data_IF_891464110870
#
_entry.id   IF_891464110870
#
_cell.length_a   1.000
_cell.length_b   1.000
_cell.length_c   1.000
_cell.angle_alpha   90.00
_cell.angle_beta   90.00
_cell.angle_gamma   90.00
#
_symmetry.space_group_name_H-M   'P 1'
#
loop_
_entity.id
_entity.type
_entity.pdbx_description
1 polymer ?
#
# COMPACT_ATOMS: atom_id res chain seq x y z
N UNK A 1 36.16 6.27 -39.65
CA UNK A 1 36.69 4.76 -39.28
C UNK A 1 38.19 4.89 -39.55
N UNK A 2 38.78 5.90 -38.52
CA UNK A 2 40.52 5.33 -38.67
C UNK A 2 41.03 6.49 -37.71
N UNK A 3 40.07 6.61 -35.86
CA UNK A 3 41.16 6.98 -34.85
C UNK A 3 41.28 6.44 -33.35
N UNK A 4 40.90 5.00 -33.80
CA UNK A 4 41.15 3.90 -33.03
C UNK A 4 42.37 2.66 -33.17
N UNK A 5 43.35 3.34 -33.95
CA UNK A 5 44.84 1.98 -33.83
C UNK A 5 45.79 3.43 -33.70
N UNK A 6 45.99 3.35 -32.26
CA UNK A 6 47.30 4.10 -32.02
C UNK A 6 47.30 3.54 -30.37
N UNK A 7 47.21 2.79 -30.08
CA UNK A 7 47.93 2.56 -28.91
C UNK A 7 48.21 1.37 -27.99
N UNK A 8 48.37 0.53 -29.36
CA UNK A 8 49.17 -0.86 -29.16
C UNK A 8 51.01 -0.55 -29.43
N UNK A 9 51.72 -0.24 -28.53
CA UNK A 9 53.61 -0.78 -28.45
C UNK A 9 53.61 0.57 -27.88
N UNK A 10 53.59 0.62 -26.47
CA UNK A 10 54.49 1.48 -25.77
C UNK A 10 55.22 0.61 -24.24
N UNK A 11 56.34 0.08 -24.51
CA UNK A 11 56.88 -0.90 -22.80
C UNK A 11 56.47 0.58 -21.81
N UNK A 12 55.35 -0.39 -20.70
CA UNK A 12 55.36 0.89 -19.71
C UNK A 12 55.91 0.30 -19.02
N UNK A 13 57.25 1.58 -18.65
CA UNK A 13 58.19 1.37 -17.05
C UNK A 13 57.41 1.44 -16.00
N UNK A 14 56.47 1.62 -15.83
CA UNK A 14 55.56 1.70 -14.93
C UNK A 14 55.75 0.54 -13.87
N UNK A 15 56.07 -0.42 -14.46
CA UNK A 15 56.04 -1.96 -13.71
C UNK A 15 54.77 -2.10 -12.72
N UNK A 16 53.41 -1.50 -13.33
CA UNK A 16 51.92 -2.08 -12.95
C UNK A 16 51.86 -3.13 -13.77
N UNK A 17 51.74 -4.31 -12.51
CA UNK A 17 51.48 -6.12 -12.89
C UNK A 17 50.33 -5.43 -12.65
N UNK A 18 49.34 -5.83 -13.57
CA UNK A 18 48.07 -5.61 -13.75
C UNK A 18 47.47 -6.67 -12.90
N UNK A 19 46.56 -6.93 -11.88
CA UNK A 19 45.97 -7.62 -11.34
C UNK A 19 45.08 -8.53 -11.95
N UNK A 20 44.83 -9.99 -12.20
CA UNK A 20 43.91 -10.55 -12.69
C UNK A 20 42.91 -10.03 -12.38
N UNK A 21 41.77 -9.98 -12.94
CA UNK A 21 40.26 -9.01 -12.02
C UNK A 21 40.00 -10.55 -11.84
N UNK A 22 40.10 -10.98 -10.14
CA UNK A 22 39.17 -11.52 -9.14
C UNK A 22 37.64 -11.32 -9.62
N UNK A 23 36.89 -12.17 -9.47
CA UNK A 23 35.62 -12.43 -9.03
C UNK A 23 35.10 -12.37 -7.69
N UNK A 24 34.55 -10.57 -7.58
CA UNK A 24 33.71 -10.22 -6.50
C UNK A 24 32.66 -11.52 -6.23
N UNK A 25 32.89 -11.58 -4.72
CA UNK A 25 31.58 -11.52 -4.01
C UNK A 25 30.84 -10.62 -3.71
N UNK A 26 29.74 -10.43 -4.24
CA UNK A 26 29.34 -9.24 -4.46
C UNK A 26 28.28 -9.39 -2.44
N UNK A 27 27.83 -10.74 -2.24
CA UNK A 27 27.02 -10.69 -1.14
C UNK A 27 27.60 -10.38 0.37
N UNK A 28 29.32 -10.20 0.37
CA UNK A 28 29.66 -9.71 1.54
C UNK A 28 30.06 -8.34 1.61
N UNK A 29 29.79 -7.45 0.48
CA UNK A 29 29.72 -5.99 0.27
C UNK A 29 28.34 -5.49 0.52
N UNK A 30 27.27 -6.36 0.38
CA UNK A 30 25.97 -6.11 0.81
C UNK A 30 25.47 -5.13 1.75
N UNK A 31 24.79 -4.15 1.78
CA UNK A 31 24.42 -4.04 3.30
C UNK A 31 23.95 -4.46 4.26
N UNK A 32 23.62 -4.62 5.48
CA UNK A 32 22.78 -6.07 6.30
C UNK A 32 21.33 -5.97 5.91
N UNK A 33 20.59 -4.49 5.93
CA UNK A 33 19.20 -4.77 5.59
C UNK A 33 18.47 -5.47 4.13
N UNK A 34 19.65 -5.26 3.37
CA UNK A 34 19.57 -6.21 2.03
C UNK A 34 20.03 -7.04 1.77
N UNK A 35 21.21 -7.72 2.19
CA UNK A 35 21.68 -8.81 2.33
C UNK A 35 21.01 -10.24 2.14
N UNK A 36 20.13 -10.00 3.26
CA UNK A 36 18.73 -11.34 2.94
C UNK A 36 17.94 -11.19 2.93
N UNK A 37 17.38 -9.88 1.90
CA UNK A 37 16.32 -9.40 1.64
C UNK A 37 16.09 -9.72 0.59
N UNK A 38 14.61 -10.83 0.72
CA UNK A 38 14.74 -11.35 -1.05
C UNK A 38 13.24 -10.59 -1.83
N UNK A 39 13.51 -9.42 -1.38
CA UNK A 39 12.30 -8.49 -2.02
C UNK A 39 10.91 -8.87 -1.84
N UNK A 40 9.94 -7.67 -2.37
CA UNK A 40 8.56 -8.00 -1.93
C UNK A 40 7.86 -9.46 -2.05
N UNK A 41 7.17 -9.87 -1.04
CA UNK A 41 6.83 -11.47 -0.90
C UNK A 41 5.83 -11.89 -2.32
N UNK A 42 4.92 -11.05 -2.47
CA UNK A 42 3.83 -11.00 -3.13
C UNK A 42 3.90 -10.99 -4.62
N UNK A 43 5.74 -10.59 -4.64
CA UNK A 43 6.66 -10.53 -6.16
C UNK A 43 6.88 -11.88 -6.91
N UNK A 44 6.97 -12.77 -5.82
CA UNK A 44 6.90 -14.62 -6.26
C UNK A 44 5.53 -14.44 -6.17
N UNK A 45 4.44 -14.27 -6.35
CA UNK A 45 3.29 -14.79 -6.87
C UNK A 45 2.65 -14.08 -8.19
N UNK A 46 3.18 -12.60 -7.86
CA UNK A 46 3.26 -11.81 -9.15
C UNK A 46 3.39 -12.62 -10.86
N UNK A 47 4.76 -13.33 -10.39
CA UNK A 47 5.40 -13.90 -11.55
C UNK A 47 4.39 -15.31 -12.63
N UNK A 48 3.63 -15.34 -11.81
CA UNK A 48 1.67 -16.02 -12.89
C UNK A 48 0.94 -15.20 -13.11
N UNK A 49 1.12 -14.39 -12.94
CA UNK A 49 0.27 -13.27 -13.48
C UNK A 49 0.69 -13.06 -15.35
N UNK A 50 1.90 -13.80 -15.95
CA UNK A 50 2.01 -13.73 -17.06
C UNK A 50 1.31 -14.45 -18.30
N UNK A 51 1.17 -16.17 -17.21
CA UNK A 51 0.59 -16.79 -17.69
C UNK A 51 -1.56 -16.10 -17.87
N UNK A 52 -1.78 -15.78 -19.90
CA UNK A 52 -3.15 -15.63 -19.58
C UNK A 52 -4.09 -16.47 -19.35
N UNK A 53 -4.13 -17.69 -19.34
CA UNK A 53 -5.16 -19.02 -18.48
C UNK A 53 -5.15 -18.94 -17.12
N UNK A 54 -4.32 -18.26 -16.51
CA UNK A 54 -4.57 -18.31 -15.09
C UNK A 54 -5.73 -16.52 -14.71
N UNK A 55 -6.35 -16.90 -13.91
CA UNK A 55 -7.19 -16.07 -13.44
C UNK A 55 -6.65 -15.55 -12.11
N UNK A 56 -6.25 -14.17 -12.26
CA UNK A 56 -5.65 -13.73 -11.15
C UNK A 56 -6.37 -13.16 -10.37
N UNK A 57 -6.76 -13.71 -9.01
CA UNK A 57 -6.83 -13.00 -7.81
C UNK A 57 -6.17 -12.20 -7.13
N UNK A 58 -4.41 -12.59 -7.50
CA UNK A 58 -3.46 -11.63 -6.47
C UNK A 58 -3.40 -10.45 -6.38
N UNK A 59 -3.32 -9.71 -7.40
CA UNK A 59 -2.86 -8.62 -8.27
C UNK A 59 -3.53 -8.04 -7.07
N UNK A 60 -3.11 -6.26 -6.44
CA UNK A 60 -3.56 -5.23 -5.76
C UNK A 60 -3.84 -4.19 -6.53
N UNK A 61 -4.37 -4.53 -7.98
CA UNK A 61 -4.71 -3.73 -8.84
C UNK A 61 -6.14 -2.80 -9.19
N UNK A 62 -6.48 -1.55 -9.38
CA UNK A 62 -7.73 -1.23 -10.05
C UNK A 62 -7.86 -2.02 -11.30
N UNK A 63 -8.96 -2.10 -11.46
CA UNK A 63 -9.72 -2.68 -12.85
C UNK A 63 -9.27 -1.52 -13.81
N UNK A 64 -8.73 -2.03 -15.24
CA UNK A 64 -9.01 -0.68 -16.32
C UNK A 64 -9.74 0.12 -16.52
N UNK A 65 -10.50 -0.76 -16.71
CA UNK A 65 -12.04 -0.21 -17.19
C UNK A 65 -13.10 1.10 -16.48
N UNK A 66 -12.12 1.26 -15.41
CA UNK A 66 -12.66 2.63 -14.74
C UNK A 66 -11.62 4.08 -14.71
N UNK A 67 -10.31 3.40 -15.50
CA UNK A 67 -9.68 4.68 -15.88
C UNK A 67 -10.21 5.59 -16.78
N UNK A 68 -9.99 6.77 -16.60
CA UNK A 68 -10.85 7.99 -17.02
C UNK A 68 -9.84 8.50 -18.54
N UNK A 69 -10.13 7.50 -19.64
CA UNK A 69 -8.95 7.36 -20.54
C UNK A 69 -9.15 8.51 -21.54
N UNK A 70 -10.20 9.32 -21.73
CA UNK A 70 -10.43 10.44 -22.79
C UNK A 70 -9.97 12.10 -21.65
N UNK A 71 -10.47 11.57 -20.55
CA UNK A 71 -9.93 13.00 -19.69
C UNK A 71 -8.51 12.81 -19.25
N UNK A 72 -8.01 11.87 -19.71
CA UNK A 72 -6.39 11.92 -19.08
C UNK A 72 -5.63 12.76 -20.64
N UNK A 73 -6.19 11.93 -21.89
CA UNK A 73 -5.78 11.86 -23.13
C UNK A 73 -5.98 13.83 -22.89
N UNK A 74 -6.86 14.48 -22.56
CA UNK A 74 -7.32 15.50 -23.33
C UNK A 74 -6.35 16.22 -22.03
N UNK A 75 -6.11 16.11 -20.59
CA UNK A 75 -5.57 16.50 -19.68
C UNK A 75 -3.65 16.91 -20.25
N UNK A 76 -3.62 15.51 -21.03
CA UNK A 76 -2.05 15.27 -21.66
C UNK A 76 -2.06 16.36 -22.85
N UNK A 77 -2.87 16.61 -23.78
CA UNK A 77 -2.53 17.49 -25.00
C UNK A 77 -2.68 18.77 -23.82
N UNK A 78 -3.82 19.29 -23.49
CA UNK A 78 -3.27 20.55 -22.94
C UNK A 78 -2.15 21.19 -22.03
N UNK A 79 -1.73 19.78 -21.42
CA UNK A 79 -0.53 20.36 -20.51
C UNK A 79 0.87 20.67 -21.56
N UNK A 80 0.62 19.59 -22.64
CA UNK A 80 1.67 19.71 -23.69
C UNK A 80 2.05 21.16 -24.25
N UNK A 81 0.22 21.34 -24.68
CA UNK A 81 0.06 23.15 -25.08
C UNK A 81 0.84 24.32 -24.64
N UNK A 82 0.51 24.77 -23.42
CA UNK A 82 0.51 24.79 -22.53
C UNK A 82 1.48 25.55 -21.59
N UNK A 83 2.44 24.36 -21.21
CA UNK A 83 3.57 24.44 -20.30
C UNK A 83 4.87 23.63 -20.73
N UNK A 84 4.96 23.21 -21.87
CA UNK A 84 6.20 22.00 -22.23
C UNK A 84 7.25 21.97 -21.30
N UNK A 85 7.98 23.39 -21.95
CA UNK A 85 8.94 23.58 -20.82
C UNK A 85 9.05 23.40 -19.49
N UNK A 86 8.24 23.99 -18.63
CA UNK A 86 7.98 23.46 -17.07
C UNK A 86 7.94 22.37 -16.87
N UNK A 87 7.23 21.40 -17.65
CA UNK A 87 6.59 20.23 -17.45
C UNK A 87 7.99 19.61 -17.67
N UNK A 88 9.06 19.44 -18.66
CA UNK A 88 10.30 18.60 -18.91
C UNK A 88 11.25 19.06 -17.74
N UNK A 89 10.81 19.94 -16.63
CA UNK A 89 11.72 20.40 -16.12
C UNK A 89 11.65 19.92 -14.66
N UNK A 90 12.35 20.34 -13.41
CA UNK A 90 12.49 19.50 -12.07
C UNK A 90 11.49 20.41 -11.33
N UNK A 91 11.05 19.52 -10.24
CA UNK A 91 9.68 20.27 -9.65
C UNK A 91 10.33 20.69 -8.38
N UNK A 92 9.25 21.44 -8.06
CA UNK A 92 9.93 21.77 -5.92
C UNK A 92 9.73 20.38 -5.52
N UNK A 93 10.65 20.19 -4.28
CA UNK A 93 10.92 19.09 -3.77
C UNK A 93 9.40 18.80 -2.69
N UNK A 94 8.89 19.44 -2.16
CA UNK A 94 7.56 19.09 -1.49
C UNK A 94 6.39 18.63 -2.45
N UNK A 95 6.89 19.15 -3.70
CA UNK A 95 5.38 18.97 -4.73
C UNK A 95 5.00 20.36 -4.96
N UNK A 96 4.38 20.28 -6.55
CA UNK A 96 4.12 21.80 -7.23
C UNK A 96 2.36 22.22 -6.28
N UNK A 97 2.90 23.74 -6.34
CA UNK A 97 1.91 24.26 -5.61
C UNK A 97 0.67 24.50 -5.96
N UNK A 98 0.41 24.43 -7.06
CA UNK A 98 -0.56 23.81 -7.72
C UNK A 98 -1.29 22.70 -7.20
N UNK A 99 -0.85 21.57 -7.07
CA UNK A 99 -1.31 20.41 -7.16
C UNK A 99 -1.61 20.10 -5.32
N UNK A 100 -0.86 20.80 -4.58
CA UNK A 100 -0.75 20.81 -3.04
C UNK A 100 -1.98 21.71 -2.70
N UNK A 101 -2.59 22.45 -3.82
CA UNK A 101 -3.77 23.51 -3.29
C UNK A 101 -5.00 22.85 -3.82
N UNK A 102 -4.75 22.09 -4.67
CA UNK A 102 -5.86 20.77 -4.53
C UNK A 102 -6.10 19.44 -4.03
N UNK A 103 -4.81 19.56 -3.56
CA UNK A 103 -4.87 18.53 -2.18
C UNK A 103 -5.85 19.15 -0.89
N UNK A 104 -4.96 20.14 -0.29
CA UNK A 104 -5.98 20.66 0.09
C UNK A 104 -7.56 21.40 -0.05
N UNK A 105 -8.36 21.13 -0.78
CA UNK A 105 -9.37 21.19 -1.21
C UNK A 105 -10.23 19.74 -1.07
N UNK A 106 -9.16 19.02 -1.68
CA UNK A 106 -9.97 17.48 -1.65
C UNK A 106 -9.62 16.90 -0.62
N UNK A 107 -9.21 17.21 0.47
CA UNK A 107 -9.03 17.01 1.74
C UNK A 107 -10.03 17.03 2.50
N UNK A 108 -10.67 18.69 2.48
CA UNK A 108 -11.97 19.05 3.22
C UNK A 108 -13.36 18.42 3.27
N UNK A 109 -13.06 17.89 1.86
CA UNK A 109 -14.07 16.77 1.63
C UNK A 109 -14.24 15.55 2.77
N UNK A 110 -13.56 15.52 3.78
CA UNK A 110 -12.84 14.39 4.82
C UNK A 110 -12.72 15.48 6.08
N UNK A 111 -13.52 17.01 6.12
CA UNK A 111 -13.10 17.39 6.94
C UNK A 111 -11.75 17.72 7.46
N UNK A 112 -10.63 17.75 6.94
CA UNK A 112 -9.70 17.88 7.29
C UNK A 112 -9.51 19.01 6.56
N UNK A 113 -8.42 20.43 7.50
CA UNK A 113 -8.35 21.56 7.13
C UNK A 113 -6.73 21.95 7.47
N UNK A 114 -5.86 21.95 6.67
CA UNK A 114 -4.47 21.93 6.84
C UNK A 114 -4.08 22.96 6.27
N UNK A 115 -2.51 23.70 6.34
CA UNK A 115 -1.85 24.35 5.64
C UNK A 115 -0.81 23.99 4.90
N UNK A 116 -0.21 24.61 3.84
CA UNK A 116 0.40 23.91 2.72
C UNK A 116 1.77 23.19 3.18
N UNK A 117 2.47 24.00 4.78
CA UNK A 117 3.03 23.23 5.59
C UNK A 117 3.02 21.68 6.24
N UNK A 118 2.07 21.63 5.78
CA UNK A 118 1.21 20.17 6.65
C UNK A 118 1.52 19.16 5.45
N UNK A 119 1.85 19.39 4.09
CA UNK A 119 1.57 18.38 2.82
C UNK A 119 2.89 18.01 2.47
N UNK A 120 3.04 17.44 2.11
CA UNK A 120 4.09 16.36 1.30
C UNK A 120 3.82 15.48 -0.40
N UNK A 121 3.95 16.21 -1.31
CA UNK A 121 3.83 15.05 -2.49
C UNK A 121 4.84 13.71 -2.69
N UNK A 122 4.58 12.89 -2.65
CA UNK A 122 5.71 11.62 -2.51
C UNK A 122 5.02 11.16 -4.01
N UNK A 123 6.21 10.03 -4.25
CA UNK A 123 6.09 9.11 -5.24
C UNK A 123 5.53 7.72 -5.23
N UNK A 124 4.15 8.22 -4.41
CA UNK A 124 3.41 7.16 -4.22
C UNK A 124 3.15 6.88 -3.04
N UNK A 125 1.97 6.09 -2.83
CA UNK A 125 1.76 5.60 -1.48
C UNK A 125 3.00 4.80 -0.69
N UNK A 126 3.77 3.79 -1.34
CA UNK A 126 5.01 3.40 -0.69
C UNK A 126 5.91 4.11 -0.54
N UNK A 127 6.06 5.01 -1.23
CA UNK A 127 6.99 5.92 -1.05
C UNK A 127 6.93 6.55 -0.02
N UNK A 128 5.54 7.20 0.45
CA UNK A 128 5.12 7.62 2.13
C UNK A 128 5.43 6.88 3.09
N UNK A 129 5.19 5.78 2.70
CA UNK A 129 6.02 4.42 3.73
C UNK A 129 7.18 4.86 3.96
N UNK A 130 8.25 4.80 2.63
CA UNK A 130 9.61 5.07 3.37
C UNK A 130 10.28 5.68 3.72
N UNK A 131 9.57 6.83 3.51
CA UNK A 131 9.66 8.08 4.25
C UNK A 131 9.83 7.97 5.82
N UNK A 132 8.30 7.71 5.76
CA UNK A 132 7.84 7.44 7.34
C UNK A 132 8.94 6.66 8.34
N UNK A 133 9.29 5.45 7.77
CA UNK A 133 10.17 4.41 8.28
C UNK A 133 11.99 4.86 8.05
N UNK A 134 12.18 5.82 7.57
CA UNK A 134 13.60 6.35 7.55
C UNK A 134 13.12 7.50 8.42
N UNK A 135 12.07 8.13 8.53
CA UNK A 135 12.26 9.46 9.65
C UNK A 135 12.22 8.99 11.04
N UNK A 136 11.52 7.79 11.49
CA UNK A 136 11.05 7.56 12.54
C UNK A 136 12.05 6.05 13.30
N UNK A 137 12.32 5.12 12.18
CA UNK A 137 12.95 3.78 12.38
C UNK A 137 14.41 3.65 12.51
N UNK A 138 14.97 2.96 13.67
CA UNK A 138 16.07 2.85 13.62
C UNK A 138 16.35 1.12 13.63
N UNK A 139 17.49 0.24 13.72
CA UNK A 139 17.35 -1.17 13.84
C UNK A 139 16.75 -1.55 15.06
N UNK A 140 15.93 -2.25 15.27
CA UNK A 140 15.58 -2.85 16.56
C UNK A 140 14.06 -2.48 17.24
N UNK A 141 14.25 -0.91 16.35
CA UNK A 141 12.68 -0.09 16.80
C UNK A 141 11.19 -1.12 16.42
N UNK A 142 10.35 -0.65 17.40
CA UNK A 142 9.07 -1.39 17.60
C UNK A 142 8.00 -0.55 16.49
N UNK A 143 7.26 -1.59 15.48
CA UNK A 143 6.42 -0.59 15.38
C UNK A 143 5.09 -2.08 15.74
N UNK A 144 3.83 -1.12 16.06
CA UNK A 144 3.02 -1.88 16.54
C UNK A 144 1.79 -1.90 15.25
N UNK A 145 1.03 -2.58 15.05
CA UNK A 145 0.62 -3.14 13.83
C UNK A 145 -0.72 -4.07 13.84
N UNK A 146 -1.81 -3.56 12.99
CA UNK A 146 -2.83 -5.13 12.52
C UNK A 146 -2.27 -6.52 12.33
N UNK A 147 -2.80 -7.13 12.70
CA UNK A 147 -2.78 -8.59 12.38
C UNK A 147 -3.84 -9.34 11.87
N UNK A 148 -3.86 -9.43 10.63
CA UNK A 148 -2.96 -9.11 9.41
C UNK A 148 -2.59 -7.75 9.06
N UNK A 149 -1.52 -7.43 8.62
CA UNK A 149 -1.50 -5.61 7.99
C UNK A 149 -0.56 -5.47 6.79
N UNK A 150 -0.73 -4.46 5.93
CA UNK A 150 -0.30 -4.30 4.45
C UNK A 150 0.95 -4.69 3.95
N UNK A 151 1.31 -5.90 3.19
CA UNK A 151 2.55 -6.02 2.83
C UNK A 151 3.47 -5.39 2.57
N UNK A 152 3.00 -4.15 1.79
CA UNK A 152 3.74 -2.81 1.53
C UNK A 152 4.50 -2.02 3.03
N UNK A 153 3.79 -1.90 3.51
CA UNK A 153 4.16 -1.70 4.58
C UNK A 153 5.56 -2.23 5.73
N UNK A 154 4.76 -3.49 5.97
CA UNK A 154 6.10 -4.55 6.26
C UNK A 154 7.17 -4.49 5.96
N UNK A 155 7.38 -4.25 4.17
CA UNK A 155 8.46 -4.07 3.59
C UNK A 155 9.47 -2.98 3.78
N UNK A 156 8.69 -2.12 3.58
CA UNK A 156 9.14 -0.66 3.83
C UNK A 156 9.82 -0.71 5.16
N UNK A 157 9.15 -0.69 6.61
CA UNK A 157 9.79 -0.73 7.56
C UNK A 157 10.80 -1.65 7.97
N UNK A 158 10.85 -3.29 7.40
CA UNK A 158 11.77 -4.05 7.44
C UNK A 158 12.99 -3.26 6.70
N UNK A 159 13.00 -2.41 5.93
CA UNK A 159 14.22 -1.96 5.27
C UNK A 159 14.68 -1.14 6.13
N UNK A 160 14.39 -0.46 7.15
CA UNK A 160 14.65 -0.10 8.32
C UNK A 160 15.50 -0.59 9.76
N UNK A 161 15.27 -2.19 9.44
CA UNK A 161 15.47 -3.14 10.26
C UNK A 161 14.30 -3.50 11.73
N UNK A 162 13.05 -2.87 11.73
CA UNK A 162 12.42 -2.54 12.78
C UNK A 162 11.94 -4.12 13.04
N UNK A 163 11.08 -4.25 14.00
CA UNK A 163 10.46 -4.67 14.64
C UNK A 163 8.78 -4.64 14.67
N UNK A 164 8.01 -5.58 14.32
CA UNK A 164 6.78 -5.94 14.39
C UNK A 164 6.08 -6.40 15.80
N UNK A 165 4.99 -5.70 16.51
CA UNK A 165 3.90 -6.02 16.80
C UNK A 165 2.84 -6.12 16.68
N UNK A 166 1.99 -7.37 16.08
CA UNK A 166 1.25 -7.55 15.71
C UNK A 166 -0.41 -7.61 16.46
N UNK A 167 -1.22 -7.01 16.89
CA UNK A 167 -2.24 -7.16 17.36
C UNK A 167 -3.43 -7.29 16.34
N UNK A 168 -4.52 -8.35 16.91
CA UNK A 168 -5.51 -9.12 16.10
C UNK A 168 -6.59 -7.90 15.42
N UNK A 169 -7.25 -8.47 14.27
CA UNK A 169 -7.95 -7.12 13.79
C UNK A 169 -9.41 -7.92 13.84
N UNK A 170 -10.55 -7.64 14.75
CA UNK A 170 -12.21 -8.24 14.45
C UNK A 170 -12.75 -7.46 13.59
N UNK A 171 -14.43 -8.18 13.78
CA UNK A 171 -14.92 -7.56 12.68
C UNK A 171 -15.44 -6.20 12.24
N UNK A 172 -15.29 -5.29 13.47
CA UNK A 172 -15.27 -3.69 12.98
C UNK A 172 -13.88 -3.28 13.28
N UNK A 173 -12.93 -3.52 12.92
CA UNK A 173 -11.23 -3.10 13.21
C UNK A 173 -10.63 -3.42 14.33
N UNK A 174 -9.46 -2.95 14.69
CA UNK A 174 -8.40 -2.98 15.73
C UNK A 174 -9.04 -3.60 16.81
N UNK A 175 -8.64 -4.77 17.30
CA UNK A 175 -8.76 -5.21 18.66
C UNK A 175 -7.76 -3.71 19.93
N UNK A 176 -8.49 -3.17 19.92
CA UNK A 176 -8.28 -2.05 20.94
C UNK A 176 -7.35 -2.56 22.19
N UNK A 177 -8.34 -3.53 22.84
CA UNK A 177 -7.85 -3.94 23.99
C UNK A 177 -6.48 -4.66 23.62
N UNK A 178 -6.58 -5.50 22.69
CA UNK A 178 -5.20 -6.03 22.80
C UNK A 178 -3.83 -4.99 22.22
N UNK A 179 -4.48 -4.03 21.69
CA UNK A 179 -2.87 -3.12 21.35
C UNK A 179 -3.01 -2.48 22.89
N UNK A 180 -3.49 -2.45 23.66
CA UNK A 180 -3.55 -1.38 25.31
C UNK A 180 -2.47 -2.66 25.94
N UNK A 181 -2.78 -3.83 25.68
CA UNK A 181 -2.04 -4.73 26.72
C UNK A 181 -0.41 -4.86 25.85
N UNK A 182 -0.89 -4.74 24.52
CA UNK A 182 0.82 -4.53 23.95
C UNK A 182 1.45 -3.42 24.64
N UNK A 183 0.68 -2.64 24.26
CA UNK A 183 1.75 -0.87 24.76
C UNK A 183 2.08 -1.05 26.50
N UNK A 184 1.26 -1.99 27.09
CA UNK A 184 1.56 -1.47 28.48
C UNK A 184 2.48 -2.69 28.96
N UNK A 185 2.63 -3.99 28.29
CA UNK A 185 3.85 -4.76 28.38
C UNK A 185 5.09 -4.40 27.61
N UNK A 186 4.74 -3.53 26.39
CA UNK A 186 6.47 -2.98 25.86
C UNK A 186 6.91 -2.19 26.64
N UNK A 187 5.74 -0.94 27.13
CA UNK A 187 6.42 0.13 28.02
C UNK A 187 7.01 -0.57 29.60
N UNK A 188 6.32 -1.73 30.11
CA UNK A 188 6.92 -2.76 31.05
C UNK A 188 8.33 -2.88 30.90
N UNK A 189 8.44 -3.09 29.78
CA UNK A 189 10.09 -3.60 29.30
C UNK A 189 11.14 -2.35 28.79
N UNK A 190 10.20 -1.09 29.26
CA UNK A 190 11.25 0.23 29.23
C UNK A 190 11.22 0.26 27.62
N UNK A 191 10.46 -0.10 26.73
CA UNK A 191 10.41 0.04 25.13
C UNK A 191 9.00 1.03 24.62
N UNK A 192 8.96 1.53 23.97
CA UNK A 192 7.94 2.22 23.68
C UNK A 192 7.88 1.82 21.90
N UNK A 193 6.47 1.85 21.26
CA UNK A 193 6.74 1.71 19.66
C UNK A 193 6.55 3.01 19.49
N UNK A 194 7.63 3.35 17.97
CA UNK A 194 7.62 4.40 17.38
C UNK A 194 6.38 5.04 16.52
N UNK A 195 5.43 4.21 16.39
CA UNK A 195 4.46 4.09 16.06
C UNK A 195 3.23 2.99 16.16
N UNK A 196 1.91 3.88 15.48
CA UNK A 196 1.06 2.49 15.37
C UNK A 196 0.71 2.89 14.16
N UNK A 197 0.28 1.61 13.48
CA UNK A 197 0.38 1.94 12.00
C UNK A 197 -0.94 0.67 11.61
N UNK A 198 -2.20 1.55 10.85
CA UNK A 198 -3.09 0.97 10.55
C UNK A 198 -3.56 1.33 9.63
N UNK A 199 -4.77 0.80 8.57
CA UNK A 199 -5.28 0.73 7.60
C UNK A 199 -6.40 0.60 7.83
N UNK A 200 -7.19 1.97 8.20
CA UNK A 200 -8.84 2.22 8.45
C UNK A 200 -9.85 2.59 7.70
N UNK A 201 -9.61 2.35 6.53
CA UNK A 201 -10.77 2.21 5.50
C UNK A 201 -10.85 0.59 5.00
N UNK A 202 -11.36 -0.08 4.98
CA UNK A 202 -11.23 -1.21 3.56
C UNK A 202 -9.74 -1.78 3.64
N UNK A 203 -9.04 -2.15 4.99
CA UNK A 203 -7.77 -2.62 5.29
C UNK A 203 -7.33 -3.70 3.85
N UNK A 204 -6.36 -3.45 3.38
CA UNK A 204 -5.58 -4.37 2.69
C UNK A 204 -5.04 -5.37 3.91
N UNK A 205 -4.87 -6.46 3.97
CA UNK A 205 -5.89 -7.46 3.05
C UNK A 205 -6.93 -7.68 3.63
N UNK A 206 -7.56 -7.17 5.23
CA UNK A 206 -8.73 -7.65 5.15
C UNK A 206 -9.79 -7.34 5.08
N UNK A 207 -10.19 -6.15 4.07
CA UNK A 207 -11.54 -5.38 3.84
C UNK A 207 -12.50 -4.92 4.81
N UNK A 208 -11.60 -4.93 6.00
CA UNK A 208 -12.48 -4.31 7.05
C UNK A 208 -11.87 -2.90 7.77
N UNK A 209 -13.18 -2.19 8.19
CA UNK A 209 -13.37 -0.78 8.25
C UNK A 209 -13.09 -0.34 9.88
N UNK A 210 -12.44 0.21 10.06
CA UNK A 210 -12.41 0.39 11.97
C UNK A 210 -13.53 1.45 12.02
N UNK A 211 -14.45 1.00 12.72
CA UNK A 211 -15.47 1.73 13.21
C UNK A 211 -15.29 2.99 14.26
N UNK A 212 -15.93 3.99 14.46
CA UNK A 212 -15.51 4.82 14.89
C UNK A 212 -15.68 5.25 16.04
N UNK A 213 -15.72 4.01 17.24
CA UNK A 213 -15.64 3.96 18.57
C UNK A 213 -14.21 3.43 18.35
N UNK A 214 -13.88 2.87 17.27
CA UNK A 214 -12.52 2.03 17.70
C UNK A 214 -11.24 3.01 17.29
N UNK A 215 -11.90 3.92 16.07
CA UNK A 215 -10.96 5.04 15.82
C UNK A 215 -10.80 5.91 17.04
N UNK A 216 -11.42 6.70 17.83
CA UNK A 216 -11.33 7.17 18.56
C UNK A 216 -10.90 6.87 20.06
N UNK A 217 -10.92 5.06 20.00
CA UNK A 217 -10.19 4.23 21.61
C UNK A 217 -8.54 4.51 21.03
N UNK A 218 -8.32 4.25 19.78
CA UNK A 218 -6.73 3.93 18.92
C UNK A 218 -6.25 5.59 19.50
N UNK A 219 -6.88 7.00 19.21
CA UNK A 219 -6.29 7.91 19.46
C UNK A 219 -6.34 8.04 21.13
N UNK A 220 -7.68 7.28 21.66
CA UNK A 220 -6.58 7.47 23.34
C UNK A 220 -5.89 6.90 23.74
N UNK A 221 -5.40 5.74 22.65
CA UNK A 221 -4.34 5.28 23.49
C UNK A 221 -3.23 5.92 22.67
N UNK A 222 -2.96 6.43 21.46
CA UNK A 222 -1.90 7.10 21.16
C UNK A 222 -1.59 8.20 22.29
N UNK A 223 -2.64 9.21 22.69
CA UNK A 223 -2.62 10.40 23.74
C UNK A 223 -1.72 9.39 24.88
N UNK A 224 -2.26 8.43 25.56
CA UNK A 224 -2.46 7.98 26.57
C UNK A 224 -1.09 7.39 27.04
N UNK A 225 -0.33 6.75 25.60
CA UNK A 225 1.18 6.31 25.62
C UNK A 225 2.33 7.15 25.12
N UNK A 226 1.68 8.12 24.41
CA UNK A 226 2.87 8.86 23.49
C UNK A 226 3.28 8.11 22.60
N UNK A 227 1.89 7.66 21.78
CA UNK A 227 2.58 6.97 20.57
C UNK A 227 2.11 7.56 19.22
N UNK A 228 2.98 7.85 18.19
CA UNK A 228 1.99 8.59 17.20
C UNK A 228 0.96 7.50 16.07
N UNK A 229 0.12 7.87 15.60
CA UNK A 229 -0.54 6.82 14.50
C UNK A 229 -0.23 7.54 13.13
N UNK A 230 0.15 6.41 12.58
CA UNK A 230 0.21 6.28 11.12
C UNK A 230 -0.79 5.74 10.46
N UNK A 231 -1.63 6.70 10.02
CA UNK A 231 -3.03 6.39 9.13
C UNK A 231 -2.84 6.39 7.57
N UNK A 232 -2.76 5.11 6.84
CA UNK A 232 -2.43 4.38 5.67
C UNK A 232 -4.32 4.48 5.23
N UNK A 233 -4.42 5.56 4.12
CA UNK A 233 -5.63 6.29 3.33
C UNK A 233 -6.42 5.48 2.21
N UNK A 234 -5.25 4.78 1.18
CA UNK A 234 -5.50 4.26 -0.12
C UNK A 234 -7.07 3.99 -0.49
N UNK A 235 -8.07 3.63 0.11
CA UNK A 235 -9.45 3.21 -0.21
C UNK A 235 -10.36 4.12 0.14
N UNK A 236 -10.11 4.74 1.07
CA UNK A 236 -11.24 5.53 2.02
C UNK A 236 -12.27 6.12 0.58
N UNK A 237 -12.35 6.43 -0.32
CA UNK A 237 -12.97 6.92 -1.05
C UNK A 237 -14.24 6.04 -2.13
N UNK A 238 -13.33 4.33 -1.53
CA UNK A 238 -14.07 3.83 -2.61
C UNK A 238 -15.29 2.64 -1.52
N UNK A 239 -15.88 3.44 -0.48
CA UNK A 239 -17.01 2.89 -0.16
C UNK A 239 -17.90 2.45 -1.09
N UNK A 240 -18.83 1.32 -0.89
CA UNK A 240 -19.69 0.63 -1.59
C UNK A 240 -20.71 1.11 -0.93
N UNK A 241 -20.89 0.76 0.38
CA UNK A 241 -22.54 0.87 0.82
C UNK A 241 -22.28 1.11 2.91
N UNK A 242 -22.43 1.77 3.10
CA UNK A 242 -22.81 2.42 4.87
C UNK A 242 -22.13 3.42 5.20
N UNK A 243 -22.00 4.34 6.15
CA UNK A 243 -21.73 5.30 6.25
C UNK A 243 -20.04 5.55 6.32
N UNK A 244 -19.77 6.99 5.79
CA UNK A 244 -18.44 6.99 5.91
C UNK A 244 -18.02 7.83 6.97
N UNK A 245 -16.95 7.11 7.29
CA UNK A 245 -16.46 7.62 9.14
C UNK A 245 -15.52 8.53 9.20
N UNK A 246 -15.54 8.81 9.81
CA UNK A 246 -13.92 10.09 9.82
C UNK A 246 -12.94 9.74 10.19
N UNK A 247 -12.12 10.02 9.60
CA UNK A 247 -10.34 10.07 9.50
C UNK A 247 -10.28 9.72 10.89
N UNK A 248 -9.07 9.06 11.12
CA UNK A 248 -8.75 9.59 12.37
C UNK A 248 -7.67 10.72 12.91
N UNK A 249 -7.10 11.36 11.12
CA UNK A 249 -6.25 12.61 11.31
C UNK A 249 -7.42 13.50 11.72
N UNK A 250 -8.90 13.18 11.14
CA UNK A 250 -10.00 14.25 11.37
C UNK A 250 -10.73 14.57 13.28
N UNK A 251 -10.29 13.27 13.37
CA UNK A 251 -10.55 13.27 14.92
C UNK A 251 -9.56 13.99 15.78
N UNK A 252 -8.26 13.59 15.32
CA UNK A 252 -6.77 14.58 16.29
C UNK A 252 -7.23 16.17 16.15
N UNK A 253 -7.53 16.17 14.85
CA UNK A 253 -7.49 17.61 14.65
C UNK A 253 -8.73 18.20 15.51
N UNK A 254 -9.79 18.10 15.58
CA UNK A 254 -10.74 17.97 16.35
C UNK A 254 -10.80 18.36 17.74
N UNK A 255 -9.83 17.69 18.36
CA UNK A 255 -8.96 17.66 19.58
C UNK A 255 -7.58 18.79 19.88
N UNK A 256 -7.74 19.28 18.62
CA UNK A 256 -6.42 20.14 18.86
C UNK A 256 -4.94 19.11 19.20
N UNK A 257 -5.15 17.93 18.18
CA UNK A 257 -4.04 17.28 18.68
C UNK A 257 -2.98 17.40 17.08
N UNK A 258 -2.01 16.69 17.81
CA UNK A 258 -0.94 16.28 16.21
C UNK A 258 -0.31 15.32 16.28
N UNK A 259 -1.09 14.25 16.72
CA UNK A 259 -0.69 12.68 16.76
C UNK A 259 -0.55 12.08 15.59
N UNK A 260 -1.14 12.21 14.95
CA UNK A 260 -1.54 11.49 13.58
C UNK A 260 -0.98 11.65 12.35
N UNK A 261 -0.30 11.00 11.62
CA UNK A 261 0.23 11.01 9.97
C UNK A 261 -0.29 10.47 9.00
N UNK A 262 -0.93 11.22 8.04
CA UNK A 262 -2.01 10.86 7.25
C UNK A 262 -1.25 10.61 6.06
N UNK A 263 -1.24 9.15 4.86
CA UNK A 263 -0.49 8.38 3.98
C UNK A 263 -1.54 8.46 2.96
N UNK A 264 -1.81 9.16 1.95
CA UNK A 264 -2.46 8.82 0.57
C UNK A 264 -2.16 8.26 -0.53
N UNK A 265 -2.57 8.08 -1.66
CA UNK A 265 -2.13 7.76 -2.75
C UNK A 265 -3.26 8.30 -3.85
N UNK A 266 -3.35 8.42 -5.37
CA UNK A 266 -3.77 8.32 -6.29
C UNK A 266 -3.98 6.69 -6.65
N UNK A 267 -3.37 5.92 -6.74
CA UNK A 267 -3.21 4.62 -7.31
C UNK A 267 -4.59 3.59 -7.53
N UNK A 268 -5.08 4.44 -5.92
CA UNK A 268 -6.87 3.52 -6.42
C UNK A 268 -7.60 4.44 -6.60
N UNK A 269 -7.53 5.93 -6.64
CA UNK A 269 -8.56 6.75 -6.74
C UNK A 269 -8.74 6.97 -8.12
N UNK A 270 -7.57 7.16 -8.75
CA UNK A 270 -7.21 7.75 -10.32
C UNK A 270 -6.86 6.20 -11.02
N UNK A 271 -5.84 6.65 -10.92
CA UNK A 271 -4.53 5.18 -11.70
C UNK A 271 -2.82 5.27 -11.12
N UNK A 272 -2.56 3.71 -10.70
CA UNK A 272 -1.69 3.75 -10.02
C UNK A 272 -0.25 3.76 -10.62
N UNK A 273 -0.83 4.19 -12.40
CA UNK A 273 0.67 4.56 -13.48
C UNK A 273 1.35 5.73 -13.26
N UNK A 274 0.28 6.59 -12.42
CA UNK A 274 1.14 8.05 -12.21
C UNK A 274 2.31 7.92 -11.46
N UNK A 275 1.83 6.99 -10.40
CA UNK A 275 2.90 7.13 -9.38
C UNK A 275 2.93 8.38 -8.59
N UNK A 276 2.18 8.88 -7.74
CA UNK A 276 1.55 10.13 -6.84
C UNK A 276 1.34 9.78 -5.82
N UNK A 277 1.65 9.89 -4.90
CA UNK A 277 0.82 10.41 -3.58
C UNK A 277 0.86 11.73 -2.26
N UNK A 278 0.71 11.72 -1.43
CA UNK A 278 0.89 12.46 -0.14
C UNK A 278 0.82 12.05 1.33
N UNK A 279 1.25 12.60 1.74
CA UNK A 279 1.23 12.63 3.34
C UNK A 279 1.21 13.74 3.95
N UNK A 280 0.79 13.63 4.85
CA UNK A 280 -0.12 15.05 5.84
C UNK A 280 0.58 14.81 7.33
N UNK A 281 0.93 15.85 8.00
CA UNK A 281 1.10 15.56 9.71
C UNK A 281 1.89 16.83 9.72
N UNK A 282 1.85 16.87 10.91
CA UNK A 282 2.58 18.05 11.63
C UNK A 282 3.73 18.88 11.04
N UNK A 283 3.90 19.91 10.83
CA UNK A 283 4.92 20.67 9.73
C UNK A 283 6.51 20.48 10.27
N UNK A 284 6.73 19.83 11.01
CA UNK A 284 8.12 18.84 11.25
C UNK A 284 8.29 18.52 10.95
N UNK A 285 7.31 17.30 10.89
CA UNK A 285 7.39 15.51 10.47
C UNK A 285 7.52 15.89 8.87
N UNK A 286 6.27 16.59 7.92
CA UNK A 286 6.67 17.18 6.87
C UNK A 286 7.86 17.90 6.24
N UNK A 287 8.38 18.40 6.92
CA UNK A 287 10.19 18.99 7.10
C UNK A 287 10.68 18.11 6.55
N UNK A 288 10.94 17.54 7.68
CA UNK A 288 11.99 15.71 7.78
C UNK A 288 12.16 15.52 6.29
N UNK A 289 10.44 14.63 6.23
CA UNK A 289 10.05 13.77 5.05
C UNK A 289 10.67 14.61 3.62
N UNK A 290 10.45 16.12 3.79
CA UNK A 290 10.91 16.70 2.72
C UNK A 290 12.08 16.26 2.07
N UNK A 291 13.38 17.27 3.24
CA UNK A 291 14.90 16.66 3.80
C UNK A 291 15.12 15.35 2.89
N UNK A 292 14.25 14.36 3.63
CA UNK A 292 14.91 12.78 3.20
C UNK A 292 14.48 12.24 1.65
N UNK A 293 13.12 12.93 1.15
CA UNK A 293 12.91 13.12 -0.25
C UNK A 293 13.60 13.39 -0.94
N UNK A 294 14.49 14.86 -0.50
CA UNK A 294 15.52 15.70 -1.65
C UNK A 294 16.89 14.52 -1.48
N UNK A 295 17.04 13.87 -0.57
CA UNK A 295 18.08 13.05 -0.84
C UNK A 295 17.55 11.78 -1.24
N UNK A 296 16.87 10.89 -1.32
CA UNK A 296 16.45 9.69 -2.11
C UNK A 296 15.90 10.03 -3.62
N UNK A 297 14.98 10.37 -3.75
CA UNK A 297 14.02 10.91 -5.17
C UNK A 297 14.51 12.37 -5.66
N UNK A 298 14.98 13.33 -4.82
CA UNK A 298 14.72 14.11 -5.11
C UNK A 298 13.14 15.32 -5.33
N UNK A 299 12.63 15.33 -6.29
CA UNK A 299 11.49 15.58 -6.58
C UNK A 299 10.29 14.39 -7.03
N UNK A 300 8.90 14.62 -6.90
CA UNK A 300 7.86 13.78 -7.58
C UNK A 300 7.61 14.62 -9.41
N UNK A 301 8.05 13.36 -10.36
CA UNK A 301 8.05 13.75 -11.54
C UNK A 301 6.58 15.31 -12.14
N UNK A 302 6.91 16.12 -12.67
CA UNK A 302 5.83 17.22 -12.76
C UNK A 302 5.01 16.78 -13.66
N UNK A 303 5.28 16.17 -14.52
CA UNK A 303 4.33 15.57 -15.62
C UNK A 303 3.18 14.65 -14.72
N UNK A 304 3.24 14.05 -13.73
CA UNK A 304 2.42 12.90 -12.53
C UNK A 304 2.06 13.78 -12.20
N UNK A 305 2.52 14.78 -11.58
CA UNK A 305 1.90 16.26 -10.51
C UNK A 305 0.65 16.48 -11.63
N UNK A 306 0.96 16.85 -12.53
CA UNK A 306 -0.17 17.35 -13.65
C UNK A 306 -1.22 16.89 -14.15
N UNK A 307 -0.71 15.71 -14.19
CA UNK A 307 -1.59 15.00 -14.38
C UNK A 307 -2.81 14.33 -13.38
N UNK A 308 -2.45 14.28 -11.90
CA UNK A 308 -3.35 14.27 -11.00
C UNK A 308 -3.52 15.57 -10.43
N UNK A 309 -3.23 16.97 -10.60
CA UNK A 309 -4.52 17.67 -11.07
C UNK A 309 -5.32 18.33 -11.78
N UNK A 310 -4.83 17.48 -12.91
CA UNK A 310 -6.23 17.79 -14.20
C UNK A 310 -7.39 16.64 -13.26
N UNK A 311 -7.07 15.88 -12.87
CA UNK A 311 -7.70 14.85 -12.25
C UNK A 311 -8.94 15.60 -11.53
N UNK A 312 -7.96 16.28 -10.63
CA UNK A 312 -8.47 16.65 -8.98
C UNK A 312 -9.46 17.94 -9.71
N UNK A 313 -8.76 18.73 -10.69
CA UNK A 313 -9.80 20.21 -10.88
C UNK A 313 -10.47 19.91 -12.38
N UNK A 314 -10.03 19.24 -13.36
CA UNK A 314 -10.76 19.10 -14.66
C UNK A 314 -11.84 18.38 -15.04
N UNK A 315 -11.52 16.97 -13.79
CA UNK A 315 -12.23 16.02 -14.29
C UNK A 315 -13.87 16.14 -12.82
N UNK A 316 -14.49 15.40 -13.24
CA UNK A 316 -15.92 15.33 -12.72
C UNK A 316 -15.36 14.04 -11.57
N UNK A 317 -14.70 14.39 -10.21
CA UNK A 317 -14.66 13.52 -9.26
C UNK A 317 -15.36 12.70 -9.22
N UNK A 318 -16.91 13.33 -8.80
CA UNK A 318 -17.86 12.78 -7.57
C UNK A 318 -18.34 11.59 -8.96
N UNK A 319 -18.75 12.03 -10.01
CA UNK A 319 -18.92 11.05 -11.26
C UNK A 319 -18.07 10.23 -11.35
N UNK A 320 -17.03 10.10 -11.32
CA UNK A 320 -16.01 9.31 -11.41
C UNK A 320 -15.90 8.28 -10.26
N UNK A 321 -15.94 8.79 -8.96
CA UNK A 321 -16.13 7.99 -7.92
C UNK A 321 -16.74 7.20 -7.82
N UNK A 322 -18.38 7.70 -7.89
CA UNK A 322 -19.82 6.83 -8.43
C UNK A 322 -19.30 5.72 -8.94
N UNK A 323 -19.07 6.28 -10.51
CA UNK A 323 -19.07 4.94 -11.62
C UNK A 323 -18.22 3.95 -10.93
N UNK A 324 -16.60 3.86 -9.86
CA UNK A 324 -15.86 3.23 -9.53
C UNK A 324 -16.60 2.36 -8.22
N UNK A 325 -17.54 2.93 -7.73
CA UNK A 325 -18.31 2.46 -6.41
C UNK A 325 -19.47 1.92 -7.11
N UNK A 326 -19.79 2.09 -7.71
CA UNK A 326 -20.71 1.41 -8.64
C UNK A 326 -20.11 -0.56 -9.51
N UNK A 327 -19.17 0.18 -9.85
CA UNK A 327 -18.60 -0.84 -10.50
C UNK A 327 -18.38 -2.16 -10.05
N UNK A 328 -17.16 -1.62 -8.70
CA UNK A 328 -16.54 -2.43 -7.60
C UNK A 328 -17.84 -3.18 -6.58
N UNK A 329 -18.46 -2.59 -6.47
CA UNK A 329 -20.15 -2.73 -5.90
C UNK A 329 -20.56 -4.29 -6.80
N UNK A 330 -20.80 -4.06 -7.54
CA UNK A 330 -21.78 -5.52 -9.12
C UNK A 330 -20.64 -6.67 -8.40
N UNK A 331 -18.99 -6.14 -8.66
CA UNK A 331 -18.04 -7.21 -8.58
C UNK A 331 -18.06 -8.30 -7.34
N UNK A 332 -18.08 -7.22 -6.12
CA UNK A 332 -18.08 -7.84 -4.89
C UNK A 332 -19.20 -8.46 -4.56
N UNK A 333 -20.85 -8.02 -5.18
CA UNK A 333 -21.43 -9.13 -5.11
C UNK A 333 -21.31 -10.32 -6.02
N UNK A 334 -21.01 -10.42 -6.66
CA UNK A 334 -20.42 -12.00 -7.58
C UNK A 334 -19.91 -12.72 -6.94
N UNK A 335 -18.70 -12.22 -6.27
CA UNK A 335 -17.89 -12.75 -6.03
C UNK A 335 -18.51 -13.50 -4.25
N UNK A 336 -19.18 -12.36 -3.50
CA UNK A 336 -19.95 -13.45 -2.27
C UNK A 336 -20.70 -14.18 -2.54
N UNK A 337 -22.02 -14.02 -3.55
CA UNK A 337 -22.89 -15.64 -3.64
C UNK A 337 -21.69 -16.19 -4.36
N UNK A 338 -21.03 -15.98 -5.38
CA UNK A 338 -20.26 -17.41 -5.44
C UNK A 338 -19.81 -17.96 -4.40
N UNK A 339 -19.23 -17.38 -3.51
CA UNK A 339 -18.49 -17.78 -2.12
C UNK A 339 -19.61 -18.47 -1.52
N UNK A 340 -20.50 -17.90 -1.22
CA UNK A 340 -21.98 -18.65 -0.33
C UNK A 340 -22.64 -19.81 -1.30
N UNK A 341 -22.75 -19.71 -2.63
CA UNK A 341 -23.04 -21.21 -3.21
C UNK A 341 -22.01 -22.35 -3.08
N UNK A 342 -20.57 -22.05 -2.78
CA UNK A 342 -19.71 -22.86 -3.02
C UNK A 342 -19.61 -23.35 -1.53
N UNK A 343 -19.65 -22.38 -0.43
CA UNK A 343 -19.25 -22.96 0.94
C UNK A 343 -20.47 -22.67 1.73
N UNK A 344 -21.52 -23.91 1.49
CA UNK A 344 -22.24 -23.59 3.00
C UNK A 344 -21.66 -23.62 4.27
N UNK A 345 -22.59 -23.26 5.05
CA UNK A 345 -22.73 -23.18 6.73
C UNK A 345 -21.66 -24.41 7.06
N UNK A 346 -21.13 -24.65 7.80
CA UNK A 346 -20.59 -25.95 8.49
C UNK A 346 -18.79 -26.63 7.94
N UNK A 347 -18.52 -25.80 6.47
CA UNK A 347 -17.81 -26.26 5.87
C UNK A 347 -16.02 -25.90 6.68
N UNK A 348 -16.52 -24.76 7.84
CA UNK A 348 -15.21 -23.87 7.97
C UNK A 348 -14.64 -22.76 7.44
N UNK A 349 -15.29 -22.89 6.26
CA UNK A 349 -14.80 -21.86 5.26
C UNK A 349 -15.44 -20.07 5.93
N UNK A 350 -14.38 -19.21 5.96
CA UNK A 350 -15.02 -18.01 6.22
C UNK A 350 -14.51 -16.57 5.93
N UNK A 351 -15.09 -15.66 4.97
CA UNK A 351 -14.62 -14.73 4.30
C UNK A 351 -15.29 -13.52 5.45
N UNK A 352 -14.66 -12.15 4.74
CA UNK A 352 -15.22 -11.20 5.84
C UNK A 352 -16.21 -9.96 4.36
N UNK A 353 -16.83 -9.47 5.03
CA UNK A 353 -17.95 -8.95 3.81
C UNK A 353 -17.65 -7.76 3.93
N UNK A 354 -16.72 -7.09 3.65
CA UNK A 354 -16.14 -5.62 3.20
C UNK A 354 -17.05 -4.44 2.47
N UNK A 355 -17.52 -3.60 2.84
CA UNK A 355 -18.34 -2.48 2.86
C UNK A 355 -17.45 -1.51 1.43
N UNK A 356 -16.32 -1.75 1.00
CA UNK A 356 -15.48 -1.03 0.26
C UNK A 356 -14.44 -1.88 -0.41
N UNK A 357 -13.17 -1.17 -0.73
CA UNK A 357 -11.98 -1.33 -1.07
C UNK A 357 -12.02 -1.99 -2.51
N UNK A 358 -10.84 -3.34 -2.12
CA UNK A 358 -10.21 -4.00 -3.19
C UNK A 358 -10.01 -5.57 -3.17
N UNK A 359 -10.23 -5.91 -1.92
CA UNK A 359 -10.01 -6.88 -1.11
C UNK A 359 -10.67 -7.62 0.13
N UNK A 360 -10.98 -8.84 -0.15
CA UNK A 360 -11.58 -9.88 0.52
C UNK A 360 -10.19 -10.71 1.70
N UNK A 361 -10.50 -11.17 2.63
CA UNK A 361 -9.84 -12.15 3.56
C UNK A 361 -10.47 -13.48 3.79
N UNK A 362 -9.88 -14.60 3.22
CA UNK A 362 -10.56 -15.43 3.54
C UNK A 362 -10.04 -16.63 4.56
N UNK A 363 -10.45 -17.04 5.25
CA UNK A 363 -10.03 -17.86 6.76
C UNK A 363 -10.38 -19.59 6.15
N UNK A 364 -9.65 -20.12 5.80
CA UNK A 364 -10.08 -21.75 5.76
C UNK A 364 -9.46 -22.60 7.28
N UNK A 365 -10.12 -23.94 7.60
CA UNK A 365 -9.75 -24.58 8.56
C UNK A 365 -7.99 -25.09 9.22
N UNK A 366 -7.77 -24.62 10.14
CA UNK A 366 -6.52 -24.31 10.68
C UNK A 366 -5.42 -25.74 10.02
N UNK A 367 -6.29 -26.94 9.44
CA UNK A 367 -5.08 -28.18 8.91
C UNK A 367 -4.61 -27.47 7.27
N UNK A 368 -5.44 -26.43 6.44
CA UNK A 368 -5.25 -26.32 5.55
C UNK A 368 -4.08 -25.27 5.27
N UNK A 369 -2.99 -25.52 5.08
CA UNK A 369 -2.21 -24.49 4.52
C UNK A 369 -2.42 -23.88 3.35
N UNK A 370 -1.90 -22.30 2.85
CA UNK A 370 -2.85 -21.46 1.71
C UNK A 370 -1.31 -21.42 0.74
N UNK A 371 -0.25 -21.46 1.63
CA UNK A 371 1.08 -21.56 0.47
C UNK A 371 1.01 -22.91 -0.38
N UNK A 372 0.89 -23.92 0.41
CA UNK A 372 0.77 -25.81 -0.65
C UNK A 372 -0.04 -25.36 -1.46
N UNK A 373 -1.51 -24.87 -0.92
CA UNK A 373 -3.00 -24.93 -1.64
C UNK A 373 -2.56 -23.64 -2.73
N UNK A 374 -1.88 -22.34 -2.81
CA UNK A 374 -1.38 -22.11 -3.96
C UNK A 374 -1.15 -22.64 -5.31
N UNK A 375 -0.29 -23.77 -5.26
CA UNK A 375 0.58 -24.46 -5.92
C UNK A 375 -0.69 -25.39 -6.57
N UNK A 376 -1.79 -25.74 -6.05
CA UNK A 376 -2.55 -26.43 -7.03
C UNK A 376 -3.65 -25.53 -7.48
N UNK A 377 -3.73 -24.41 -6.91
CA UNK A 377 -4.59 -23.13 -7.52
C UNK A 377 -4.17 -23.07 -8.79
N UNK A 378 -3.10 -22.80 -9.10
CA UNK A 378 -2.10 -22.17 -10.09
C UNK A 378 -2.47 -23.63 -11.50
N UNK A 379 -2.43 -24.87 -10.82
CA UNK A 379 -2.47 -25.82 -11.79
C UNK A 379 -4.26 -26.01 -12.33
N UNK A 380 -5.20 -25.28 -11.31
CA UNK A 380 -6.25 -25.16 -11.65
C UNK A 380 -6.48 -23.61 -12.18
N UNK A 381 -5.72 -23.05 -12.90
CA UNK A 381 -5.76 -21.87 -13.22
C UNK A 381 -6.32 -20.71 -12.46
N UNK A 382 -6.28 -20.68 -11.58
CA UNK A 382 -6.40 -19.58 -10.56
C UNK A 382 -5.08 -19.29 -9.70
N UNK A 383 -5.11 -17.86 -9.47
CA UNK A 383 -3.92 -17.61 -8.42
C UNK A 383 -4.58 -16.58 -6.97
N UNK A 384 -4.31 -16.30 -6.12
CA UNK A 384 -4.60 -15.90 -5.09
C UNK A 384 -3.31 -15.15 -4.47
N UNK A 385 -3.06 -14.29 -3.07
CA UNK A 385 -2.32 -14.59 -2.70
C UNK A 385 -2.26 -14.94 -0.97
N UNK A 386 -1.23 -16.09 -0.62
CA UNK A 386 -1.13 -16.68 0.64
C UNK A 386 -1.36 -15.67 1.70
N UNK A 387 -1.91 -15.99 2.69
CA UNK A 387 -2.19 -15.23 3.96
C UNK A 387 -0.62 -15.03 4.55
N UNK A 388 -0.08 -15.82 5.16
CA UNK A 388 1.58 -15.32 5.45
C UNK A 388 2.49 -14.09 5.13
N UNK A 389 1.94 -13.57 4.02
CA UNK A 389 2.74 -12.64 3.31
C UNK A 389 2.17 -11.14 4.11
N UNK A 390 1.38 -11.49 4.89
CA UNK A 390 0.62 -10.43 5.81
C UNK A 390 0.65 -9.96 6.84
N UNK A 391 1.96 -10.72 7.22
CA UNK A 391 2.42 -10.93 8.76
C UNK A 391 3.61 -10.77 9.14
N UNK A 392 3.85 -9.50 10.03
CA UNK A 392 4.93 -9.26 10.18
C UNK A 392 5.95 -9.66 11.37
N UNK A 393 5.34 -11.04 12.16
CA UNK A 393 5.48 -12.08 12.85
C UNK A 393 4.66 -12.80 13.00
N UNK A 394 5.33 -14.37 13.16
CA UNK A 394 4.31 -15.06 13.89
C UNK A 394 3.05 -15.31 12.58
N UNK A 395 3.46 -15.68 11.26
CA UNK A 395 2.64 -15.50 10.15
C UNK A 395 1.29 -17.13 10.44
N UNK A 396 0.11 -16.63 10.14
CA UNK A 396 -0.72 -17.84 10.37
C UNK A 396 -1.00 -18.49 8.57
N UNK A 397 -1.23 -19.75 8.20
CA UNK A 397 -0.47 -20.11 7.06
C UNK A 397 -2.28 -20.99 6.42
N UNK A 398 -3.08 -20.56 7.21
CA UNK A 398 -5.17 -20.99 6.83
C UNK A 398 -5.63 -19.92 6.07
N UNK A 399 -5.02 -19.04 5.77
CA UNK A 399 -5.40 -17.39 5.43
C UNK A 399 -4.87 -17.11 3.94
N UNK A 400 -6.29 -16.29 3.53
CA UNK A 400 -5.59 -15.96 1.79
C UNK A 400 -6.48 -14.31 1.09
N UNK A 401 -6.01 -13.31 0.58
CA UNK A 401 -5.97 -12.77 0.59
C UNK A 401 -6.70 -12.83 -1.23
N UNK A 402 -8.03 -12.23 -1.39
CA UNK A 402 -8.37 -12.17 -2.53
C UNK A 402 -8.31 -10.38 -3.17
N UNK A 403 -8.57 -10.49 -4.21
CA UNK A 403 -8.46 -9.38 -5.36
C UNK A 403 -9.84 -9.65 -6.16
N UNK A 404 -10.85 -8.68 -6.44
CA UNK A 404 -12.12 -8.80 -6.64
C UNK A 404 -12.45 -7.86 -7.65
N UNK A 405 -11.46 -6.61 -7.62
CA UNK A 405 -11.41 -5.77 -8.52
C UNK A 405 -11.26 -5.92 -9.88
N UNK A 406 -9.87 -6.84 -10.21
CA UNK A 406 -9.29 -6.50 -11.69
C UNK A 406 -9.95 -7.59 -12.58
N UNK A 407 -9.67 -8.53 -12.40
CA UNK A 407 -11.14 -9.71 -13.47
C UNK A 407 -11.89 -9.48 -13.90
N UNK A 408 -12.87 -9.62 -14.80
CA UNK A 408 -13.82 -9.38 -15.07
C UNK A 408 -15.02 -10.15 -14.28
N UNK A 409 -16.25 -9.61 -14.29
CA UNK A 409 -17.31 -10.46 -13.38
C UNK A 409 -17.55 -11.98 -13.48
N UNK A 410 -17.58 -12.49 -14.50
CA UNK A 410 -17.56 -14.00 -15.64
C UNK A 410 -16.03 -14.92 -15.19
N UNK A 411 -14.90 -13.96 -15.12
CA UNK A 411 -13.87 -14.11 -14.88
C UNK A 411 -14.14 -14.73 -13.50
N UNK A 412 -14.51 -13.92 -12.46
CA UNK A 412 -14.63 -14.12 -11.29
C UNK A 412 -15.25 -14.80 -10.28
N UNK A 413 -16.77 -15.27 -10.92
CA UNK A 413 -17.32 -16.30 -10.86
C UNK A 413 -16.83 -17.54 -10.84
N UNK A 414 -15.83 -17.76 -12.51
CA UNK A 414 -15.24 -19.20 -12.53
C UNK A 414 -13.80 -19.25 -11.63
N UNK A 415 -12.98 -18.50 -11.05
CA UNK A 415 -12.01 -18.49 -10.67
C UNK A 415 -12.28 -18.86 -9.08
N UNK A 416 -13.89 -18.37 -8.21
CA UNK A 416 -14.60 -18.76 -6.87
C UNK A 416 -14.70 -20.17 -6.93
N UNK A 417 -15.26 -21.09 -8.34
CA UNK A 417 -15.63 -21.80 -8.12
C UNK A 417 -13.94 -23.05 -8.81
N UNK A 418 -13.29 -22.59 -9.64
CA UNK A 418 -11.99 -23.39 -9.62
C UNK A 418 -11.04 -23.77 -8.05
N UNK A 419 -11.14 -22.15 -7.25
CA UNK A 419 -10.85 -22.34 -6.00
C UNK A 419 -11.23 -22.94 -5.00
N UNK A 420 -12.74 -23.55 -5.41
CA UNK A 420 -13.40 -23.99 -4.32
C UNK A 420 -13.29 -24.98 -4.34
N UNK A 421 -13.10 -25.83 -6.29
CA UNK A 421 -12.86 -27.41 -6.12
C UNK A 421 -11.56 -27.82 -5.40
N UNK A 422 -10.50 -26.75 -5.28
CA UNK A 422 -9.04 -26.84 -5.01
C UNK A 422 -9.45 -27.51 -3.36
N UNK A 423 -10.25 -25.85 -2.43
CA UNK A 423 -10.42 -26.18 -1.27
C UNK A 423 -11.09 -27.49 -0.59
N UNK A 424 -12.34 -27.88 -1.21
CA UNK A 424 -13.25 -28.68 -0.79
C UNK A 424 -12.40 -29.98 -1.19
N UNK A 425 -11.49 -30.08 -1.55
CA UNK A 425 -10.80 -31.45 -1.63
C UNK A 425 -9.68 -31.78 -0.14
N UNK A 426 -9.34 -31.02 0.29
CA UNK A 426 -8.92 -30.41 1.89
C UNK A 426 -9.83 -30.38 2.70
N UNK A 427 -11.63 -30.25 2.00
CA UNK A 427 -11.96 -30.25 3.55
C UNK A 427 -12.22 -31.35 4.66
#
# INVERSE_FOLDING_TARGET
>A
MRIWKRWESSDDPSGYRGHQPVKSSWRSRFAENVRDFEGYPIGKTLQYLTDPEIISLAGGLPSPDVFQRTELRLATEKAFDREIDRIMQYSPIPGEATLVGAVLRFLERDNIHVGREHVVITTSGQHGLDLTGRLFLEPGDVVLVDRPTFAGAIVAFNMQRSRFVGVNIEDDGSDVAGMRQALEHLASQGTSPKFIYVVPDFQNPSGITISLAKREALLDLSYEFDVPIVEDSPYRDLRYSGETVPAIFTLDQQRDGDHVIGLYTFSKLFCPGMRVGFNIGPPEVVTRMTHIKEGNVLNTPKWNQDMCLAFLEDMDLEQHLENCRSYYRAKLAVFLDTMAENFPPGTGVRWTRPQGGLFLWVSLPPQIDTGELFFEAIEHKVAFVPGEQFYGEKPEHNHMRINFSFVSKDQLAVAVERLAECIKKRL
#
